data_IF_960309419943
#
_entry.id   IF_960309419943
#
_cell.length_a   1.000
_cell.length_b   1.000
_cell.length_c   1.000
_cell.angle_alpha   90.00
_cell.angle_beta   90.00
_cell.angle_gamma   90.00
#
_symmetry.space_group_name_H-M   'P 1'
#
loop_
_entity.id
_entity.type
_entity.pdbx_description
1 polymer ?
#
# COMPACT_ATOMS: atom_id res chain seq x y z
N UNK A 1 -1.31 -36.61 -6.89
CA UNK A 1 -1.10 -35.57 -6.22
C UNK A 1 -1.51 -34.54 -7.00
N UNK A 2 -2.47 -33.86 -7.41
CA UNK A 2 -2.30 -32.70 -7.92
C UNK A 2 -2.59 -31.23 -6.57
N UNK A 3 -1.65 -30.77 -7.36
CA UNK A 3 -1.34 -29.52 -6.01
C UNK A 3 -2.53 -28.08 -6.10
N UNK A 4 -3.61 -27.82 -4.94
CA UNK A 4 -4.13 -26.72 -5.36
C UNK A 4 -3.16 -25.55 -5.52
N UNK A 5 -3.12 -25.14 -7.14
CA UNK A 5 -2.44 -23.56 -7.13
C UNK A 5 -4.06 -22.84 -7.11
N UNK A 6 -4.21 -22.40 -6.08
CA UNK A 6 -4.91 -21.78 -5.68
C UNK A 6 -4.44 -20.28 -6.61
N UNK A 7 -4.54 -20.17 -7.97
CA UNK A 7 -4.93 -19.30 -8.34
C UNK A 7 -5.69 -17.91 -8.47
N UNK A 8 -5.45 -16.67 -7.94
CA UNK A 8 -5.98 -15.44 -7.30
C UNK A 8 -6.27 -14.99 -8.74
N UNK A 9 -8.01 -14.64 -8.84
CA UNK A 9 -8.48 -14.50 -10.09
C UNK A 9 -9.33 -13.26 -9.80
N UNK A 10 -8.64 -12.15 -11.04
CA UNK A 10 -9.49 -10.92 -10.49
C UNK A 10 -10.08 -10.84 -12.19
N UNK A 11 -11.33 -10.22 -11.77
CA UNK A 11 -12.23 -10.06 -13.28
C UNK A 11 -12.24 -11.39 -14.38
N UNK A 12 -12.32 -12.41 -13.36
CA UNK A 12 -12.39 -13.61 -14.55
C UNK A 12 -10.66 -14.01 -15.18
N UNK A 13 -9.83 -13.20 -14.75
CA UNK A 13 -8.44 -13.45 -15.40
C UNK A 13 -7.42 -14.01 -14.11
N UNK A 14 -6.49 -14.76 -14.25
CA UNK A 14 -5.38 -15.42 -13.16
C UNK A 14 -4.71 -14.24 -12.90
N UNK A 15 -4.37 -13.65 -11.95
CA UNK A 15 -3.25 -12.79 -11.66
C UNK A 15 -2.17 -13.49 -11.36
N UNK A 16 -0.98 -12.54 -12.17
CA UNK A 16 0.67 -12.83 -11.50
C UNK A 16 0.91 -11.62 -10.41
N UNK A 17 1.12 -11.04 -9.37
CA UNK A 17 0.71 -10.50 -8.60
C UNK A 17 2.92 -10.09 -8.60
N UNK A 18 3.19 -8.78 -9.11
CA UNK A 18 4.59 -8.63 -9.35
C UNK A 18 4.67 -7.05 -8.23
N UNK A 19 5.44 -7.30 -7.14
CA UNK A 19 5.17 -5.74 -6.37
C UNK A 19 6.19 -5.72 -5.44
N UNK A 20 6.20 -4.88 -4.38
CA UNK A 20 7.08 -4.48 -3.29
C UNK A 20 6.55 -4.26 -1.80
N UNK A 21 6.86 -4.58 -0.67
CA UNK A 21 6.71 -4.34 0.53
C UNK A 21 6.86 -2.75 0.59
N UNK A 22 6.37 -2.12 0.64
CA UNK A 22 6.17 -1.01 0.49
C UNK A 22 6.13 0.08 2.26
N UNK A 23 7.49 0.55 2.64
CA UNK A 23 7.25 2.09 3.20
C UNK A 23 8.09 3.21 2.27
N UNK A 24 7.47 4.42 2.60
CA UNK A 24 7.84 5.62 2.27
C UNK A 24 9.71 5.94 2.17
N UNK A 25 10.81 6.10 1.32
CA UNK A 25 12.09 6.42 2.05
C UNK A 25 12.28 7.28 2.94
N UNK A 26 11.21 8.66 3.28
CA UNK A 26 11.48 9.11 4.20
C UNK A 26 11.30 8.95 5.49
N UNK A 27 10.57 8.01 5.77
CA UNK A 27 9.95 7.56 7.20
C UNK A 27 9.89 6.38 7.60
N UNK A 28 10.65 5.00 6.26
CA UNK A 28 10.60 3.51 6.79
C UNK A 28 8.76 3.44 7.19
N UNK A 29 9.35 2.36 8.61
CA UNK A 29 8.25 1.69 9.52
C UNK A 29 7.31 2.89 9.99
N UNK A 30 7.70 3.78 10.19
CA UNK A 30 6.96 4.91 10.81
C UNK A 30 6.71 6.48 9.92
N UNK A 31 6.80 6.05 8.58
CA UNK A 31 5.92 6.74 7.46
C UNK A 31 4.88 7.92 7.47
N UNK A 32 4.09 6.98 8.19
CA UNK A 32 2.89 7.61 8.62
C UNK A 32 2.56 8.88 9.15
N UNK A 33 4.11 9.05 9.95
CA UNK A 33 4.27 10.52 10.75
C UNK A 33 4.63 11.37 10.10
N UNK A 34 5.46 11.15 9.11
CA UNK A 34 5.83 12.19 8.01
C UNK A 34 5.08 12.14 6.50
N UNK A 35 3.89 12.03 6.37
CA UNK A 35 3.46 11.34 5.35
C UNK A 35 3.77 12.88 4.31
N UNK A 36 3.95 12.13 3.48
CA UNK A 36 4.16 13.90 2.26
C UNK A 36 3.74 12.98 0.92
N UNK A 37 2.72 13.46 0.53
CA UNK A 37 1.65 13.05 -0.80
C UNK A 37 2.61 12.91 -2.40
N UNK A 38 3.66 14.01 -2.05
CA UNK A 38 4.29 14.49 -3.47
C UNK A 38 5.61 13.41 -3.50
N UNK A 39 6.25 12.68 -2.20
CA UNK A 39 7.26 11.63 -1.86
C UNK A 39 6.50 10.35 -2.81
N UNK A 40 5.18 10.69 -2.24
CA UNK A 40 4.70 8.77 -2.61
C UNK A 40 4.64 9.13 -4.32
N UNK A 41 4.03 10.27 -4.42
CA UNK A 41 3.44 10.20 -6.02
C UNK A 41 4.77 9.86 -6.91
N UNK A 42 6.20 10.08 -6.36
CA UNK A 42 7.50 9.91 -6.96
C UNK A 42 7.51 8.63 -6.95
N UNK A 43 7.68 7.48 -5.57
CA UNK A 43 7.25 6.21 -5.38
C UNK A 43 6.72 5.30 -6.54
N UNK A 44 5.51 6.01 -6.76
CA UNK A 44 4.61 5.16 -7.00
C UNK A 44 5.06 4.88 -8.52
N UNK A 45 5.58 5.96 -8.78
CA UNK A 45 6.09 6.59 -10.72
C UNK A 45 7.18 5.47 -10.57
N UNK A 46 8.25 5.64 -9.51
CA UNK A 46 9.55 4.91 -9.61
C UNK A 46 8.78 3.07 -9.76
N UNK A 47 8.32 3.15 -9.08
CA UNK A 47 7.57 1.53 -8.89
C UNK A 47 7.20 1.05 -10.30
N UNK A 48 6.67 1.95 -10.69
CA UNK A 48 5.78 1.57 -11.98
C UNK A 48 6.30 1.15 -13.29
N UNK A 49 7.02 2.15 -13.14
CA UNK A 49 8.15 2.36 -14.60
C UNK A 49 8.81 1.38 -14.37
N UNK A 50 9.25 0.55 -13.45
CA UNK A 50 9.99 -0.56 -13.12
C UNK A 50 9.00 -1.96 -13.46
N UNK A 51 8.08 -1.54 -13.66
CA UNK A 51 7.11 -2.58 -14.14
C UNK A 51 6.32 -3.39 -13.14
N UNK A 52 6.43 -2.21 -11.53
CA UNK A 52 5.69 -3.02 -10.03
C UNK A 52 4.41 -2.52 -10.42
N UNK A 53 3.55 -2.95 -10.43
CA UNK A 53 1.80 -2.73 -10.20
C UNK A 53 1.10 -2.67 -8.72
N UNK A 54 1.90 -3.44 -8.06
CA UNK A 54 1.45 -3.66 -6.13
C UNK A 54 2.53 -3.49 -5.14
N UNK A 55 1.93 -2.88 -4.23
CA UNK A 55 2.52 -2.47 -3.10
C UNK A 55 1.79 -3.75 -1.69
N UNK A 56 2.64 -3.79 -1.15
CA UNK A 56 2.20 -4.47 0.45
C UNK A 56 2.51 -3.11 0.88
N UNK A 57 1.53 -2.50 1.46
CA UNK A 57 1.42 -1.70 3.02
C UNK A 57 1.34 -1.70 4.30
N UNK A 58 2.07 -0.99 4.81
CA UNK A 58 2.14 -1.58 6.64
C UNK A 58 1.36 -0.46 7.82
N UNK A 59 0.87 -0.72 8.24
CA UNK A 59 0.43 0.32 9.52
C UNK A 59 1.53 0.11 10.72
N UNK A 60 1.85 1.05 11.12
CA UNK A 60 2.68 0.75 12.58
C UNK A 60 1.47 1.28 13.44
N UNK A 61 1.12 0.12 14.02
CA UNK A 61 -0.41 -0.18 14.61
C UNK A 61 -0.74 1.15 15.67
N UNK A 62 0.34 1.94 16.68
CA UNK A 62 0.47 2.65 17.72
C UNK A 62 -0.26 4.16 17.28
N UNK A 63 0.24 4.30 16.06
CA UNK A 63 -0.13 5.50 15.39
C UNK A 63 -1.86 5.38 14.76
N UNK A 64 -1.87 4.31 14.51
CA UNK A 64 -3.18 4.10 13.82
C UNK A 64 -4.44 3.67 14.90
N UNK A 65 -3.93 2.88 16.28
CA UNK A 65 -5.03 2.69 17.02
C UNK A 65 -4.10 3.21 18.01
N UNK A 66 -4.38 5.02 18.79
CA UNK A 66 -3.28 5.17 20.10
C UNK A 66 -4.05 4.39 21.51
N UNK A 67 -5.15 4.32 20.89
CA UNK A 67 -6.19 3.61 22.55
C UNK A 67 -6.80 2.84 21.90
N UNK A 68 -7.21 1.56 22.81
CA UNK A 68 -8.56 0.86 22.82
C UNK A 68 -9.63 1.09 22.44
N UNK A 69 -10.19 1.05 21.15
CA UNK A 69 -11.24 1.31 20.65
C UNK A 69 -11.84 2.68 19.71
N UNK A 70 -10.41 3.32 19.53
CA UNK A 70 -10.16 4.58 18.90
C UNK A 70 -9.08 4.46 17.76
N UNK A 71 -9.63 5.16 16.85
CA UNK A 71 -8.92 5.04 15.90
C UNK A 71 -8.14 6.58 15.51
N UNK A 72 -7.20 6.54 14.96
CA UNK A 72 -6.75 8.03 14.71
C UNK A 72 -7.05 8.40 13.67
N UNK A 73 -7.71 9.77 13.48
CA UNK A 73 -8.91 9.85 12.13
C UNK A 73 -7.53 11.00 11.15
N UNK A 74 -6.26 11.14 11.86
CA UNK A 74 -5.16 11.43 10.98
C UNK A 74 -4.58 10.44 10.01
N UNK A 75 -4.56 9.37 10.57
CA UNK A 75 -3.82 8.69 9.93
C UNK A 75 -4.60 7.83 9.22
N UNK A 76 -6.04 7.57 9.77
CA UNK A 76 -7.06 7.34 8.24
C UNK A 76 -7.14 8.38 7.39
N UNK A 77 -7.12 9.51 7.55
CA UNK A 77 -6.99 10.53 6.28
C UNK A 77 -5.60 10.35 5.21
N UNK A 78 -4.50 10.31 6.05
CA UNK A 78 -3.65 9.58 5.27
C UNK A 78 -3.51 8.65 4.55
N UNK A 79 -3.87 7.44 4.79
CA UNK A 79 -4.34 6.19 4.50
C UNK A 79 -5.75 6.33 2.72
N UNK A 80 -5.94 7.01 3.37
CA UNK A 80 -7.34 7.49 2.28
C UNK A 80 -6.65 8.13 1.08
N UNK A 81 -5.69 9.32 1.41
CA UNK A 81 -4.75 10.00 0.38
C UNK A 81 -3.89 8.87 -0.66
N UNK A 82 -3.45 8.19 0.63
CA UNK A 82 -2.58 6.95 -0.01
C UNK A 82 -3.35 6.16 -1.06
N UNK A 83 -4.22 5.88 -0.98
CA UNK A 83 -5.29 4.87 -1.61
C UNK A 83 -5.71 5.68 -3.18
N UNK A 84 -6.02 6.63 -3.21
CA UNK A 84 -6.33 7.73 -3.64
C UNK A 84 -5.38 8.19 -5.08
N UNK A 85 -4.12 8.54 -4.72
CA UNK A 85 -2.63 8.13 -5.30
C UNK A 85 -2.07 6.77 -5.81
N UNK A 86 -2.57 5.77 -4.69
CA UNK A 86 -2.45 4.56 -5.76
C UNK A 86 -3.47 4.38 -7.01
N UNK A 87 -4.46 4.92 -6.88
CA UNK A 87 -5.52 4.47 -8.01
C UNK A 87 -4.84 5.42 -9.00
N UNK A 88 -4.76 6.52 -8.81
CA UNK A 88 -4.46 7.76 -9.71
C UNK A 88 -2.98 7.28 -10.57
N UNK A 89 -2.26 6.19 -9.92
CA UNK A 89 -0.85 5.73 -10.66
C UNK A 89 -1.54 4.64 -11.42
N UNK A 90 -2.75 3.99 -11.21
CA UNK A 90 -2.92 2.54 -11.83
C UNK A 90 -2.14 1.46 -10.87
N UNK A 91 -2.02 1.47 -9.45
CA UNK A 91 -1.37 0.98 -8.73
C UNK A 91 -2.20 0.18 -7.78
N UNK A 92 -2.24 -0.65 -7.16
CA UNK A 92 -2.71 -1.52 -5.88
C UNK A 92 -2.00 -1.82 -4.83
N UNK A 93 -2.74 -1.83 -3.65
CA UNK A 93 -1.39 -2.09 -2.00
C UNK A 93 -2.42 -2.91 -1.75
N UNK A 94 -2.05 -3.71 -0.64
CA UNK A 94 -2.47 -4.90 0.37
C UNK A 94 -2.10 -4.05 1.33
N UNK A 95 -3.21 -3.72 2.11
CA UNK A 95 -2.46 -2.71 3.70
C UNK A 95 -2.40 -4.59 4.81
N UNK A 96 -1.81 -4.44 5.54
CA UNK A 96 -1.02 -5.16 6.82
C UNK A 96 -0.56 -4.60 8.12
#
# INVERSE_FOLDING_TARGET
MERPNLTVSHRGAPQVWMGANFWSRTGGPLMWRTYDGAVIDDELTLLRDNGLTLTRSFFYWPDFHPEPGRLDEEMIARYADFLDRHHAHGMQTIPT
#
